data_IF_403025889554
#
_entry.id   IF_403025889554
#
_cell.length_a   1.000
_cell.length_b   1.000
_cell.length_c   1.000
_cell.angle_alpha   90.00
_cell.angle_beta   90.00
_cell.angle_gamma   90.00
#
_symmetry.space_group_name_H-M   'P 1'
#
loop_
_entity.id
_entity.type
_entity.pdbx_description
1 polymer ?
#
# COMPACT_ATOMS: atom_id res chain seq x y z
N UNK A 1 -10.07 -28.80 -12.49
CA UNK A 1 -9.24 -27.54 -12.59
C UNK A 1 -9.36 -26.47 -12.09
N UNK A 2 -8.80 -26.07 -10.82
CA UNK A 2 -9.00 -24.40 -10.12
C UNK A 2 -8.64 -23.49 -11.10
N UNK A 3 -9.27 -22.68 -11.12
CA UNK A 3 -9.74 -21.30 -11.85
C UNK A 3 -8.35 -20.65 -11.50
N UNK A 4 -7.05 -20.21 -12.52
CA UNK A 4 -6.40 -19.11 -12.26
C UNK A 4 -6.85 -17.70 -11.18
N UNK A 5 -7.77 -17.21 -12.21
CA UNK A 5 -8.19 -15.73 -11.50
C UNK A 5 -9.24 -16.86 -10.27
N UNK A 6 -9.17 -16.46 -9.02
CA UNK A 6 -9.99 -16.35 -7.82
C UNK A 6 -9.86 -15.63 -6.74
N UNK A 7 -10.74 -15.14 -5.71
CA UNK A 7 -10.67 -13.97 -4.83
C UNK A 7 -9.46 -14.71 -3.61
N UNK A 8 -8.90 -13.76 -2.95
CA UNK A 8 -7.90 -13.82 -2.33
C UNK A 8 -8.33 -13.35 -0.53
N UNK A 9 -7.79 -14.09 0.31
CA UNK A 9 -8.26 -13.94 1.63
C UNK A 9 -7.07 -13.44 2.33
N UNK A 10 -6.61 -11.77 2.66
CA UNK A 10 -5.58 -11.94 3.67
C UNK A 10 -5.79 -12.16 5.10
N UNK A 11 -7.05 -11.68 5.30
CA UNK A 11 -7.45 -12.28 6.80
C UNK A 11 -9.10 -12.86 6.72
N UNK A 12 -9.66 -13.21 7.86
CA UNK A 12 -11.11 -13.64 8.27
C UNK A 12 -11.71 -12.15 7.77
N UNK A 13 -11.45 -11.12 7.96
CA UNK A 13 -12.20 -9.79 7.63
C UNK A 13 -11.55 -8.76 6.31
N UNK A 14 -10.91 -9.72 5.58
CA UNK A 14 -10.40 -8.99 4.58
C UNK A 14 -9.97 -9.66 3.30
N UNK A 15 -11.35 -9.96 2.33
CA UNK A 15 -10.77 -10.64 1.38
C UNK A 15 -11.19 -10.01 -0.02
N UNK A 16 -10.32 -9.99 -1.06
CA UNK A 16 -10.80 -9.42 -2.25
C UNK A 16 -11.20 -10.23 -3.39
N UNK A 17 -11.87 -9.65 -4.16
CA UNK A 17 -12.66 -10.43 -5.38
C UNK A 17 -11.47 -11.07 -6.18
N UNK A 18 -10.73 -10.84 -6.30
CA UNK A 18 -9.47 -11.77 -6.84
C UNK A 18 -7.90 -11.79 -6.36
N UNK A 19 -7.24 -11.86 -7.34
CA UNK A 19 -5.61 -12.44 -7.22
C UNK A 19 -4.88 -11.60 -7.96
N UNK A 20 -4.73 -10.96 -8.23
CA UNK A 20 -4.10 -9.56 -9.62
C UNK A 20 -3.98 -8.32 -8.78
N UNK A 21 -2.59 -8.10 -8.35
CA UNK A 21 -1.90 -7.07 -7.58
C UNK A 21 -1.36 -6.39 -8.15
N UNK A 22 -1.62 -4.85 -8.26
CA UNK A 22 -0.31 -4.08 -8.54
C UNK A 22 0.78 -4.01 -7.96
N UNK A 23 1.91 -4.36 -8.33
CA UNK A 23 3.05 -3.92 -6.99
C UNK A 23 3.32 -2.58 -6.96
N UNK A 24 3.87 -2.35 -6.09
CA UNK A 24 4.66 -1.28 -5.35
C UNK A 24 5.23 -0.48 -6.35
N UNK A 25 5.72 0.19 -7.08
CA UNK A 25 6.26 1.04 -7.43
C UNK A 25 6.44 2.14 -7.28
N UNK A 26 8.06 3.41 -6.51
CA UNK A 26 8.09 4.14 -6.36
C UNK A 26 8.27 4.60 -7.34
N UNK A 27 8.00 6.47 -7.50
CA UNK A 27 7.73 6.87 -8.61
C UNK A 27 6.69 6.65 -9.78
N UNK A 28 5.99 5.34 -9.15
CA UNK A 28 4.67 5.23 -10.21
C UNK A 28 3.51 4.92 -9.71
N UNK A 29 3.80 4.09 -8.75
CA UNK A 29 2.10 3.93 -8.16
C UNK A 29 1.61 4.81 -7.05
N UNK A 30 1.13 5.84 -7.94
CA UNK A 30 0.53 7.28 -7.28
C UNK A 30 -0.91 7.14 -7.51
N UNK A 31 -1.97 7.24 -6.68
CA UNK A 31 -3.27 7.58 -6.56
C UNK A 31 -3.86 7.81 -7.88
N UNK A 32 -3.41 8.68 -9.14
CA UNK A 32 -3.76 8.10 -10.46
C UNK A 32 -3.74 6.99 -11.04
N UNK A 33 -2.44 6.85 -10.86
CA UNK A 33 -2.45 5.22 -11.77
C UNK A 33 -2.24 4.04 -11.19
N UNK A 34 -2.88 3.93 -9.86
CA UNK A 34 -3.68 2.64 -9.01
C UNK A 34 -5.22 2.71 -9.44
N UNK A 35 -5.24 4.28 -9.67
CA UNK A 35 -6.90 4.08 -10.12
C UNK A 35 -7.36 4.13 -11.30
N UNK A 36 -6.31 3.87 -12.39
CA UNK A 36 -6.12 3.51 -14.22
C UNK A 36 -6.13 2.25 -13.80
N UNK A 37 -5.17 1.93 -12.60
CA UNK A 37 -5.07 -0.10 -13.19
C UNK A 37 -6.04 -0.77 -12.60
N UNK A 38 -7.10 0.04 -11.27
CA UNK A 38 -8.34 -0.76 -10.69
C UNK A 38 -8.94 -0.80 -12.15
N UNK A 39 -9.17 0.37 -12.92
CA UNK A 39 -10.02 0.43 -13.87
C UNK A 39 -9.89 -0.72 -14.91
N UNK A 40 -8.90 -1.37 -14.95
CA UNK A 40 -8.04 -2.32 -15.83
C UNK A 40 -8.37 -3.75 -15.22
N UNK A 41 -8.37 -4.10 -14.00
CA UNK A 41 -8.79 -5.35 -13.50
C UNK A 41 -7.57 -5.57 -11.91
N UNK A 42 -6.60 -4.51 -11.92
CA UNK A 42 -5.70 -4.97 -10.56
C UNK A 42 -7.22 -4.85 -9.54
N UNK A 43 -6.99 -6.13 -9.01
CA UNK A 43 -8.36 -6.26 -7.46
C UNK A 43 -7.53 -5.60 -6.43
N UNK A 44 -6.45 -5.11 -6.34
CA UNK A 44 -5.28 -4.36 -5.13
C UNK A 44 -4.58 -4.08 -5.56
N UNK A 45 -4.31 -2.61 -5.16
CA UNK A 45 -3.24 -2.02 -5.46
C UNK A 45 -2.40 -1.67 -4.24
N UNK A 46 -0.97 -1.80 -4.39
CA UNK A 46 -0.14 -0.95 -3.23
C UNK A 46 0.22 0.47 -3.83
N UNK A 47 0.65 1.62 -2.37
CA UNK A 47 1.08 2.96 -2.36
C UNK A 47 2.96 2.31 -3.32
N UNK A 48 3.02 3.40 -3.36
CA UNK A 48 4.54 3.99 -3.55
C UNK A 48 4.57 3.24 -2.09
N UNK A 49 6.43 3.14 -1.60
CA UNK A 49 7.35 2.90 -0.11
C UNK A 49 7.03 4.10 0.45
N UNK A 50 6.12 4.11 1.50
CA UNK A 50 6.03 5.58 2.55
C UNK A 50 7.08 4.96 3.82
N UNK A 51 7.71 6.26 3.97
CA UNK A 51 8.39 5.84 4.94
C UNK A 51 8.15 6.41 6.51
N UNK A 52 8.38 5.76 7.47
CA UNK A 52 7.91 5.49 8.86
C UNK A 52 8.56 7.06 9.33
N UNK A 53 9.77 6.72 8.95
CA UNK A 53 10.58 8.61 9.50
C UNK A 53 10.37 9.52 9.22
N UNK A 54 9.81 9.61 7.97
CA UNK A 54 9.14 11.30 6.57
C UNK A 54 7.93 11.17 8.15
N UNK A 55 7.07 10.23 7.87
CA UNK A 55 5.47 10.20 8.85
C UNK A 55 5.67 10.43 10.30
N UNK A 56 7.15 10.68 10.71
CA UNK A 56 7.15 10.46 12.22
C UNK A 56 7.22 12.09 12.45
N UNK A 57 7.78 12.80 11.74
CA UNK A 57 8.38 14.16 11.10
C UNK A 57 7.53 14.98 10.46
N UNK A 58 6.07 14.37 10.37
CA UNK A 58 5.10 15.01 9.65
C UNK A 58 4.72 15.35 8.25
N UNK A 59 5.47 14.94 7.73
CA UNK A 59 6.58 15.27 6.07
C UNK A 59 4.83 14.98 5.53
N UNK A 60 4.60 15.82 4.95
CA UNK A 60 3.00 16.91 3.98
C UNK A 60 3.50 15.91 2.33
N UNK A 61 4.55 15.70 2.20
CA UNK A 61 4.56 14.93 0.83
C UNK A 61 4.12 13.24 1.18
N UNK A 62 4.88 12.68 2.21
CA UNK A 62 4.33 11.32 2.79
C UNK A 62 3.17 10.88 2.80
N UNK A 63 2.77 11.70 3.30
CA UNK A 63 0.87 11.62 3.83
C UNK A 63 0.15 11.79 2.04
N UNK A 64 0.58 12.36 1.57
CA UNK A 64 0.51 12.39 0.18
C UNK A 64 0.41 11.10 -0.87
N UNK A 65 1.81 10.74 -0.56
CA UNK A 65 1.47 9.18 -1.49
C UNK A 65 0.65 8.13 -0.79
N UNK A 66 -0.45 8.60 0.68
CA UNK A 66 -0.88 7.55 1.30
C UNK A 66 -2.10 7.62 0.53
N UNK A 67 -2.22 8.77 0.12
CA UNK A 67 -4.14 9.17 -0.54
C UNK A 67 -4.66 7.73 -1.35
N UNK A 68 -5.66 7.75 -1.41
CA UNK A 68 -6.69 6.48 -2.01
C UNK A 68 -7.23 7.34 -3.27
N UNK A 69 -7.33 6.62 -4.54
CA UNK A 69 -7.98 6.75 -5.32
C UNK A 69 -9.37 6.53 -5.45
N UNK A 70 -10.46 7.25 -6.20
CA UNK A 70 -11.84 7.03 -6.01
C UNK A 70 -12.35 5.39 -6.68
N UNK A 71 -10.98 5.16 -7.51
CA UNK A 71 -11.58 3.31 -8.23
C UNK A 71 -11.32 2.15 -7.43
N UNK A 72 -10.37 3.25 -5.95
CA UNK A 72 -10.01 1.86 -5.41
C UNK A 72 -10.91 1.16 -4.46
N UNK A 73 -11.04 -0.35 -4.55
CA UNK A 73 -11.88 -1.03 -3.08
C UNK A 73 -11.25 -1.10 -2.31
N UNK A 74 -10.19 -1.59 -3.15
CA UNK A 74 -9.11 -2.50 -2.05
C UNK A 74 -7.29 -1.92 -2.19
N UNK A 75 -6.93 -1.44 -1.39
CA UNK A 75 -5.72 -0.37 -1.53
C UNK A 75 -4.42 -1.18 -0.06
N UNK A 76 -3.22 -1.16 -0.20
CA UNK A 76 -2.65 -1.16 0.66
C UNK A 76 -1.71 0.05 0.63
N UNK A 77 -1.16 0.38 2.23
CA UNK A 77 -0.08 0.88 2.28
C UNK A 77 0.72 0.24 2.43
N UNK A 78 2.19 0.01 1.77
CA UNK A 78 3.32 -0.10 2.49
C UNK A 78 4.16 1.14 2.41
N UNK A 79 4.72 0.69 3.98
CA UNK A 79 5.30 1.07 4.76
C UNK A 79 6.75 0.45 4.69
N UNK A 80 7.92 1.19 5.02
CA UNK A 80 9.40 0.98 5.18
C UNK A 80 9.45 1.64 6.65
N UNK A 81 10.36 0.78 7.75
CA UNK A 81 11.03 1.29 8.93
C UNK A 81 12.44 0.64 9.02
N UNK A 82 13.04 1.21 9.68
CA UNK A 82 14.14 1.12 10.47
C UNK A 82 14.14 0.57 11.89
N UNK A 83 13.37 1.38 12.35
CA UNK A 83 13.29 0.91 13.89
C UNK A 83 11.58 0.35 14.35
N UNK A 84 11.12 -0.58 15.75
CA UNK A 84 9.71 -0.33 15.77
C UNK A 84 9.30 0.52 16.10
N UNK A 85 10.47 1.55 16.69
CA UNK A 85 10.15 2.79 17.49
C UNK A 85 8.97 3.71 16.56
N UNK A 86 9.27 3.78 15.64
CA UNK A 86 9.52 4.74 14.76
C UNK A 86 8.62 4.74 13.62
N UNK A 87 8.10 2.78 13.90
CA UNK A 87 6.98 2.34 13.09
C UNK A 87 5.43 2.81 13.85
N UNK A 88 5.41 2.74 15.24
CA UNK A 88 4.51 2.69 16.29
C UNK A 88 4.38 4.27 15.75
N UNK A 89 5.09 5.45 15.88
CA UNK A 89 4.52 6.61 15.77
C UNK A 89 3.69 7.22 14.20
N UNK A 90 4.45 6.20 13.16
CA UNK A 90 3.61 6.26 11.79
C UNK A 90 2.56 5.79 11.58
N UNK A 91 2.04 4.51 12.50
CA UNK A 91 1.04 3.90 12.81
C UNK A 91 -0.35 4.88 12.56
N UNK A 92 -0.33 6.03 13.62
CA UNK A 92 -1.63 6.74 13.53
C UNK A 92 -1.92 7.52 12.33
N UNK A 93 -0.73 7.91 11.29
CA UNK A 93 -1.07 8.71 10.01
C UNK A 93 -1.69 7.33 8.85
N UNK A 94 -0.95 6.40 9.33
CA UNK A 94 -1.64 5.14 7.79
C UNK A 94 -3.08 4.75 8.53
N UNK A 95 -3.28 4.38 9.73
CA UNK A 95 -4.43 4.05 9.95
C UNK A 95 -5.47 5.56 9.57
N UNK A 96 -5.36 6.43 10.11
CA UNK A 96 -6.23 7.52 9.39
C UNK A 96 -6.32 6.68 7.93
N UNK A 97 -5.83 6.80 6.92
CA UNK A 97 -6.38 6.49 5.84
C UNK A 97 -7.06 5.29 5.28
N UNK A 98 -7.28 4.82 6.31
CA UNK A 98 -7.99 3.03 6.46
C UNK A 98 -7.54 2.07 5.42
N UNK A 99 -6.34 1.84 5.10
CA UNK A 99 -6.15 0.84 3.93
C UNK A 99 -6.69 -0.61 4.19
N UNK A 100 -6.64 -1.33 3.58
CA UNK A 100 -7.15 -3.22 3.53
C UNK A 100 -6.42 -3.47 3.74
N UNK A 101 -5.37 -3.32 3.70
CA UNK A 101 -3.57 -4.07 4.30
C UNK A 101 -2.83 -3.17 4.65
N UNK A 102 -2.07 -3.51 5.70
CA UNK A 102 -0.74 -2.54 5.55
C UNK A 102 0.19 -3.81 5.71
N UNK A 103 1.20 -3.19 4.73
CA UNK A 103 2.24 -4.31 4.14
C UNK A 103 3.35 -3.96 4.86
N UNK A 104 4.71 -4.58 4.52
CA UNK A 104 6.29 -3.95 5.40
C UNK A 104 6.71 -4.41 4.50
N UNK A 105 7.86 -3.13 3.73
CA UNK A 105 8.88 -3.22 3.12
C UNK A 105 10.47 -4.52 3.08
N UNK A 106 10.37 -5.41 2.98
CA UNK A 106 11.50 -6.03 3.93
C UNK A 106 11.91 -7.10 2.39
N UNK A 107 11.79 -6.31 1.45
CA UNK A 107 12.85 -6.62 0.35
C UNK A 107 13.45 -6.17 -1.15
N UNK A 108 13.27 -4.66 -0.95
CA UNK A 108 14.22 -3.82 -1.41
C UNK A 108 15.57 -3.83 -0.66
N UNK A 109 16.43 -4.23 -1.96
CA UNK A 109 17.76 -4.32 -2.52
C UNK A 109 18.52 -2.72 -2.35
N UNK A 110 17.80 -1.61 -2.18
CA UNK A 110 18.49 -0.57 -2.92
C UNK A 110 18.95 -0.18 -1.07
N UNK A 111 20.23 0.60 -1.72
CA UNK A 111 20.41 1.21 -0.44
C UNK A 111 19.80 2.47 -0.32
N UNK A 112 19.35 2.84 1.27
CA UNK A 112 19.13 4.19 1.61
C UNK A 112 19.86 4.69 2.03
N UNK A 113 20.32 5.41 1.19
CA UNK A 113 21.31 7.25 1.13
C UNK A 113 21.00 8.03 1.65
#
# INVERSE_FOLDING_TARGET
MKALYHPFAFSEKVTVPGNLFLAPMAGYTDAAWRGFATKWGADLCYTEMVSCEALSRDSSKTMDMMRKAEEELFYAIQIFTSSPETAVKALPYVLSQKPSVIDINCGCPVPKL
#
